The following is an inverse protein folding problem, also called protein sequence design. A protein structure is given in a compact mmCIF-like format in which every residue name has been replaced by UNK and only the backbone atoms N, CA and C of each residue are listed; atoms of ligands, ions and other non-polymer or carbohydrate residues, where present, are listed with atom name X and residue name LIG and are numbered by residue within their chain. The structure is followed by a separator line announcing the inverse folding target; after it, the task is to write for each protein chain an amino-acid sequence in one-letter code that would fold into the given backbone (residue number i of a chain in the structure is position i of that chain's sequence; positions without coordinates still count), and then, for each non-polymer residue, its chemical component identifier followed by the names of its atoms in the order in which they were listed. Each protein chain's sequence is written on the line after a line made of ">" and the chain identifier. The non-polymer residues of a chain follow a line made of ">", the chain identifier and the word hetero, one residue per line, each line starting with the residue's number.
data_IF_836291868887
#
_entry.id   IF_836291868887
#
_cell.length_a   1.000
_cell.length_b   1.000
_cell.length_c   1.000
_cell.angle_alpha   90.00
_cell.angle_beta   90.00
_cell.angle_gamma   90.00
#
_symmetry.space_group_name_H-M   'P 1'
#
loop_
_entity.id
_entity.type
_entity.pdbx_description
1 polymer ?
#
# COMPACT_ATOMS: atom_id res chain seq x y z
N UNK A 1 -7.86 20.38 25.67
CA UNK A 1 -9.14 19.69 24.63
C UNK A 1 -8.13 18.48 25.20
N UNK A 2 -9.02 17.19 25.89
CA UNK A 2 -8.25 16.49 26.21
C UNK A 2 -8.60 15.59 25.06
N UNK A 3 -7.70 15.06 24.79
CA UNK A 3 -7.62 13.41 23.09
C UNK A 3 -8.17 12.75 24.07
N UNK A 4 -9.20 12.37 23.21
CA UNK A 4 -9.75 11.15 23.43
C UNK A 4 -8.96 9.97 22.48
N UNK A 5 -8.36 9.58 23.86
CA UNK A 5 -7.75 8.18 23.24
C UNK A 5 -8.73 7.19 23.82
N UNK A 6 -8.78 6.45 22.99
CA UNK A 6 -9.50 5.35 22.65
C UNK A 6 -8.70 3.85 23.45
N UNK A 7 -9.34 3.51 24.35
CA UNK A 7 -8.54 2.23 24.89
C UNK A 7 -8.57 1.22 23.95
N UNK A 8 -7.30 0.39 24.16
CA UNK A 8 -6.97 -1.03 22.74
C UNK A 8 -7.90 -1.74 22.81
N UNK A 9 -8.61 -2.59 23.30
CA UNK A 9 -9.85 -2.95 23.09
C UNK A 9 -11.21 -2.76 23.01
N UNK A 10 -11.66 -1.24 23.00
CA UNK A 10 -12.30 -0.34 21.76
C UNK A 10 -11.70 -0.02 20.39
N UNK A 11 -10.45 -0.11 20.35
CA UNK A 11 -9.91 0.09 19.13
C UNK A 11 -10.07 -1.31 18.47
N UNK A 12 -9.91 -2.26 19.09
CA UNK A 12 -9.80 -3.66 18.85
C UNK A 12 -11.38 -4.34 18.24
N UNK A 13 -12.39 -4.13 19.05
CA UNK A 13 -13.63 -4.27 18.89
C UNK A 13 -14.24 -3.29 17.49
N UNK A 14 -14.05 -1.91 17.28
CA UNK A 14 -14.08 -1.20 16.29
C UNK A 14 -13.45 -1.81 15.15
N UNK A 15 -12.26 -2.35 15.18
CA UNK A 15 -11.52 -3.02 13.75
C UNK A 15 -12.08 -4.58 13.86
N UNK A 16 -12.33 -4.79 14.81
CA UNK A 16 -12.96 -6.67 14.40
C UNK A 16 -14.23 -6.16 13.89
N UNK A 17 -15.27 -5.51 13.67
CA UNK A 17 -16.37 -4.87 13.44
C UNK A 17 -16.45 -4.56 11.70
N UNK A 18 -15.48 -3.81 11.92
CA UNK A 18 -15.37 -3.07 10.52
C UNK A 18 -14.40 -4.24 9.32
N UNK A 19 -13.21 -4.99 9.92
CA UNK A 19 -12.74 -6.44 9.70
C UNK A 19 -13.87 -7.18 8.58
N UNK A 20 -15.18 -7.71 10.06
CA UNK A 20 -16.22 -8.12 9.38
C UNK A 20 -16.91 -8.02 8.17
N UNK A 21 -16.73 -6.54 8.34
CA UNK A 21 -17.92 -5.88 7.44
C UNK A 21 -17.28 -5.76 6.13
N UNK A 22 -16.09 -5.49 5.77
CA UNK A 22 -15.87 -5.26 4.40
C UNK A 22 -15.17 -6.52 3.84
N UNK A 23 -14.67 -7.52 5.02
CA UNK A 23 -14.28 -8.78 4.26
C UNK A 23 -15.81 -9.89 3.86
N UNK A 24 -16.84 -9.55 4.37
CA UNK A 24 -17.37 -10.44 4.10
C UNK A 24 -17.81 -11.40 5.07
N UNK A 25 -16.71 -11.66 5.89
CA UNK A 25 -15.78 -12.82 6.65
C UNK A 25 -16.75 -12.29 8.19
N UNK A 26 -17.52 -13.14 9.04
CA UNK A 26 -18.40 -13.59 10.28
C UNK A 26 -17.23 -13.71 11.00
N UNK A 27 -16.36 -14.89 11.08
CA UNK A 27 -15.27 -15.13 11.92
C UNK A 27 -13.81 -14.92 11.53
N UNK A 28 -13.65 -13.84 11.40
CA UNK A 28 -12.60 -12.54 11.75
C UNK A 28 -12.28 -11.81 12.87
N UNK A 29 -10.81 -12.63 13.14
CA UNK A 29 -10.42 -11.98 14.51
C UNK A 29 -9.53 -11.14 14.11
N UNK A 30 -9.45 -9.85 15.02
CA UNK A 30 -8.34 -8.42 15.05
C UNK A 30 -7.76 -8.76 15.91
N UNK A 31 -6.32 -8.53 15.98
CA UNK A 31 -5.76 -8.07 17.27
C UNK A 31 -4.61 -7.42 17.12
N UNK A 32 -3.53 -6.98 17.89
CA UNK A 32 -2.29 -5.89 17.46
C UNK A 32 -0.90 -7.16 17.33
N UNK A 33 -0.21 -6.70 16.26
CA UNK A 33 1.35 -6.86 16.01
C UNK A 33 1.66 -6.82 17.18
N UNK A 34 2.86 -7.73 17.47
CA UNK A 34 4.00 -7.37 17.92
C UNK A 34 5.38 -6.95 17.36
N UNK A 35 4.96 -6.52 16.15
CA UNK A 35 5.99 -6.09 15.15
C UNK A 35 5.22 -4.46 14.63
N UNK A 36 6.19 -3.66 14.18
CA UNK A 36 5.80 -2.64 13.49
C UNK A 36 5.28 -2.84 12.02
N UNK A 37 3.89 -3.86 11.95
CA UNK A 37 3.76 -4.03 10.60
C UNK A 37 2.21 -4.57 10.68
N UNK A 38 1.66 -4.19 9.79
CA UNK A 38 0.12 -5.10 9.90
C UNK A 38 0.18 -6.09 8.77
N UNK A 39 -0.43 -7.30 9.44
CA UNK A 39 -0.41 -9.19 9.08
C UNK A 39 -1.44 -9.29 8.63
N UNK A 40 -2.09 -9.85 8.13
CA UNK A 40 -2.97 -10.65 7.64
C UNK A 40 -2.71 -12.02 7.24
N UNK A 41 -3.40 -13.30 7.62
CA UNK A 41 -3.37 -14.77 7.98
C UNK A 41 -4.76 -15.66 7.71
N UNK A 42 -4.53 -15.34 6.29
CA UNK A 42 -5.84 -15.91 5.61
C UNK A 42 -6.59 -16.80 6.16
N UNK A 43 -5.22 -18.16 5.94
CA UNK A 43 -6.43 -19.60 6.42
C UNK A 43 -6.81 -19.33 7.84
N UNK A 44 -6.21 -18.13 8.62
CA UNK A 44 -6.42 -18.32 10.12
C UNK A 44 -7.63 -17.54 10.30
N UNK A 45 -8.23 -16.58 9.07
CA UNK A 45 -8.78 -15.46 9.50
C UNK A 45 -8.80 -14.39 10.38
N UNK A 46 -7.31 -14.10 9.96
CA UNK A 46 -6.90 -13.02 11.44
C UNK A 46 -6.29 -11.90 10.47
N UNK A 47 -6.37 -10.88 11.28
CA UNK A 47 -5.88 -9.80 10.75
C UNK A 47 -4.91 -9.24 12.32
N UNK A 48 -3.28 -9.24 12.39
CA UNK A 48 -2.86 -8.04 12.90
C UNK A 48 -2.35 -6.82 12.46
N UNK A 49 -3.12 -6.33 13.28
CA UNK A 49 -2.54 -4.43 13.24
C UNK A 49 -1.59 -4.11 14.28
N UNK A 50 -1.08 -3.27 13.43
CA UNK A 50 0.03 -1.74 14.24
C UNK A 50 -0.70 -1.30 15.13
N UNK A 51 -0.52 -1.18 16.11
CA UNK A 51 -0.75 -0.60 17.05
C UNK A 51 -0.76 1.04 16.89
N UNK A 52 -2.15 1.55 17.19
CA UNK A 52 -2.35 2.97 16.97
C UNK A 52 -1.38 4.17 17.03
N UNK A 53 -0.82 4.16 18.46
CA UNK A 53 0.38 4.83 19.06
C UNK A 53 1.53 4.97 17.67
N UNK A 54 1.97 3.50 16.78
CA UNK A 54 2.98 3.80 15.87
C UNK A 54 2.65 4.37 14.60
N UNK A 55 1.52 4.77 14.45
CA UNK A 55 1.66 5.43 13.09
C UNK A 55 1.60 7.14 13.31
N UNK A 56 2.14 7.64 11.89
CA UNK A 56 2.24 9.35 12.39
C UNK A 56 1.38 10.19 12.55
N UNK A 57 1.83 11.55 13.26
CA UNK A 57 1.13 12.66 13.35
C UNK A 57 0.48 12.88 14.53
N UNK A 58 -0.90 13.39 14.47
CA UNK A 58 -1.79 13.97 15.50
C UNK A 58 -2.98 12.46 15.58
N UNK A 59 -3.53 12.65 16.44
CA UNK A 59 -4.68 11.35 16.83
C UNK A 59 -5.09 11.50 15.68
N UNK A 60 -6.17 12.42 14.85
CA UNK A 60 -6.96 12.44 14.02
C UNK A 60 -6.45 11.83 12.80
N UNK A 61 -4.96 11.73 12.58
CA UNK A 61 -3.90 11.26 11.19
C UNK A 61 -3.67 9.91 11.36
N UNK A 62 -4.13 9.18 13.05
CA UNK A 62 -3.59 7.98 13.10
C UNK A 62 -4.55 7.22 13.35
N UNK A 63 -5.90 7.40 13.77
CA UNK A 63 -6.97 6.81 13.83
C UNK A 63 -7.13 6.89 12.05
N UNK A 64 -7.07 8.00 10.91
CA UNK A 64 -7.15 7.40 9.46
C UNK A 64 -6.60 6.32 9.19
N UNK A 65 -5.55 6.42 9.55
CA UNK A 65 -3.74 5.48 9.12
C UNK A 65 -4.68 3.67 9.35
N UNK A 66 -4.80 3.92 10.66
CA UNK A 66 -5.32 2.88 11.72
C UNK A 66 -6.83 2.29 10.91
N UNK A 67 -7.90 3.35 10.38
CA UNK A 67 -8.92 2.83 9.47
C UNK A 67 -8.84 2.28 8.11
N UNK A 68 -7.73 2.69 7.57
CA UNK A 68 -6.96 2.36 6.13
C UNK A 68 -6.26 1.16 6.35
N UNK A 69 -5.95 0.82 7.53
CA UNK A 69 -4.88 -0.36 7.84
C UNK A 69 -6.30 -1.49 7.70
N UNK A 70 -7.05 -1.26 8.18
CA UNK A 70 -8.31 -2.30 8.59
C UNK A 70 -8.71 -2.61 7.23
N UNK A 71 -8.97 -1.93 6.72
CA UNK A 71 -10.16 -1.86 5.11
C UNK A 71 -8.78 -2.66 4.55
N UNK A 72 -7.63 -2.83 4.27
CA UNK A 72 -6.28 -3.05 3.66
C UNK A 72 -6.57 -4.85 3.61
N UNK A 73 -6.38 -4.67 5.27
CA UNK A 73 -6.12 -6.10 5.74
C UNK A 73 -7.73 -6.80 5.18
N UNK A 74 -8.78 -6.17 5.21
CA UNK A 74 -9.77 -6.79 5.42
C UNK A 74 -10.07 -7.45 3.63
N UNK A 75 -9.34 -6.36 2.66
CA UNK A 75 -9.68 -6.36 1.33
C UNK A 75 -8.67 -7.68 0.85
N UNK A 76 -6.97 -8.06 1.88
CA UNK A 76 -6.82 -9.47 1.97
C UNK A 76 -7.28 -10.03 1.61
N UNK A 77 -7.99 -10.41 3.12
CA UNK A 77 -8.29 -11.42 3.61
C UNK A 77 -9.52 -11.89 2.38
N UNK A 78 -10.55 -10.87 1.84
CA UNK A 78 -11.12 -11.45 0.44
C UNK A 78 -10.61 -11.38 -0.49
N UNK A 79 -10.11 -11.01 -0.89
CA UNK A 79 -9.28 -11.09 -2.66
C UNK A 79 -7.94 -11.62 -3.06
N UNK A 80 -7.16 -12.03 -1.67
CA UNK A 80 -6.24 -12.59 -2.15
C UNK A 80 -6.05 -14.04 -1.58
N UNK A 81 -5.55 -14.89 -2.33
CA UNK A 81 -5.40 -16.46 -2.45
C UNK A 81 -4.26 -16.55 -1.01
N UNK A 82 -3.26 -15.87 -1.29
CA UNK A 82 -2.04 -15.88 0.00
C UNK A 82 -1.57 -14.34 -0.13
N UNK A 83 -0.40 -14.61 0.60
CA UNK A 83 0.13 -13.07 1.29
C UNK A 83 1.33 -13.80 0.99
N UNK A 84 2.57 -13.13 0.55
CA UNK A 84 4.51 -13.58 0.61
C UNK A 84 5.03 -12.53 2.06
N UNK A 85 5.88 -13.26 1.89
CA UNK A 85 6.69 -11.50 2.81
C UNK A 85 7.33 -10.69 1.67
N UNK A 86 7.49 -9.38 2.35
CA UNK A 86 8.00 -8.08 1.71
C UNK A 86 9.31 -8.51 2.24
N UNK A 87 10.05 -9.20 2.46
CA UNK A 87 11.51 -9.60 2.96
C UNK A 87 12.38 -9.96 1.48
N UNK A 88 11.89 -10.22 0.18
CA UNK A 88 13.08 -10.27 -0.89
C UNK A 88 11.69 -9.41 -1.85
N UNK A 89 12.74 -9.59 -2.93
CA UNK A 89 12.19 -8.90 -4.90
C UNK A 89 10.72 -9.36 -4.79
N UNK A 90 10.70 -10.39 -5.06
CA UNK A 90 9.75 -11.06 -5.54
C UNK A 90 8.52 -10.72 -4.68
N UNK A 91 8.61 -11.17 -3.82
CA UNK A 91 7.18 -11.40 -2.42
C UNK A 91 6.81 -9.27 -2.23
N UNK A 92 7.97 -8.75 -2.47
CA UNK A 92 7.72 -7.27 -2.36
C UNK A 92 6.56 -6.86 -3.74
N UNK A 93 7.51 -7.13 -4.88
CA UNK A 93 7.06 -6.63 -6.52
C UNK A 93 5.52 -7.71 -6.12
N UNK A 94 4.85 -8.44 -5.82
CA UNK A 94 4.05 -9.18 -6.27
C UNK A 94 2.77 -8.90 -4.88
N UNK A 95 3.33 -8.22 -3.68
CA UNK A 95 2.37 -7.63 -2.69
C UNK A 95 1.76 -5.94 -3.73
N UNK A 96 2.97 -5.14 -3.95
CA UNK A 96 2.67 -4.07 -4.37
C UNK A 96 1.58 -4.20 -5.56
N UNK A 97 1.59 -5.37 -6.31
CA UNK A 97 0.68 -5.32 -7.72
C UNK A 97 -0.61 -5.77 -6.76
N UNK A 98 -0.60 -6.69 -6.09
CA UNK A 98 -1.90 -7.04 -5.57
C UNK A 98 -2.34 -6.15 -4.25
N UNK A 99 -1.49 -5.30 -3.91
CA UNK A 99 -2.09 -4.27 -2.91
C UNK A 99 -3.27 -3.10 -3.92
N UNK A 100 -2.85 -2.74 -5.27
CA UNK A 100 -3.18 -1.94 -6.34
C UNK A 100 -4.78 -2.91 -6.71
N UNK A 101 -4.39 -4.04 -6.43
CA UNK A 101 -5.79 -4.70 -7.56
C UNK A 101 -6.69 -4.57 -6.70
N UNK A 102 -6.41 -5.33 -5.24
CA UNK A 102 -7.55 -4.91 -4.27
C UNK A 102 -8.17 -3.95 -4.06
N UNK A 103 -6.70 -2.75 -4.08
CA UNK A 103 -7.58 -1.46 -3.87
C UNK A 103 -8.91 -0.90 -4.90
N UNK A 104 -8.46 -1.36 -6.33
CA UNK A 104 -9.27 -1.23 -7.74
C UNK A 104 -10.70 -2.03 -7.45
N UNK A 105 -10.50 -3.30 -6.66
CA UNK A 105 -11.45 -3.82 -6.33
C UNK A 105 -12.24 -3.43 -4.98
N UNK A 106 -11.81 -2.77 -4.35
CA UNK A 106 -12.75 -2.24 -3.07
C UNK A 106 -13.01 -1.50 -3.46
N UNK A 107 -12.44 -0.02 -3.72
CA UNK A 107 -13.17 0.92 -4.39
C UNK A 107 -14.86 1.23 -4.96
N UNK A 108 -14.72 -0.16 -5.69
CA UNK A 108 -15.61 -0.43 -6.79
C UNK A 108 -17.13 0.04 -5.72
N UNK A 109 -17.26 -1.28 -4.55
CA UNK A 109 -17.77 -1.27 -3.52
C UNK A 109 -17.89 -0.08 -2.10
N UNK A 110 -16.71 0.43 -2.08
CA UNK A 110 -16.38 1.38 -0.45
C UNK A 110 -15.71 2.61 -1.41
N UNK A 111 -17.06 3.08 -1.97
CA UNK A 111 -16.18 4.42 -2.85
C UNK A 111 -15.75 5.55 -1.84
N UNK A 112 -16.34 5.35 -1.03
CA UNK A 112 -15.87 6.62 0.52
C UNK A 112 -14.43 6.42 1.13
N UNK A 113 -13.83 5.60 0.37
CA UNK A 113 -12.31 5.30 1.09
C UNK A 113 -11.46 5.30 0.16
N UNK A 114 -11.50 5.81 -1.10
CA UNK A 114 -10.99 6.76 -1.64
C UNK A 114 -10.22 8.03 -1.46
N UNK A 115 -10.85 9.02 -0.41
CA UNK A 115 -10.01 10.45 0.30
C UNK A 115 -9.13 9.67 0.81
N UNK A 116 -9.44 8.62 1.61
CA UNK A 116 -8.79 7.84 2.73
C UNK A 116 -7.36 6.77 1.82
N UNK A 117 -7.33 6.33 0.96
CA UNK A 117 -6.13 5.64 -0.24
C UNK A 117 -5.53 7.41 -0.17
N UNK A 118 -6.12 8.15 -0.89
CA UNK A 118 -5.58 9.71 -1.39
C UNK A 118 -4.39 9.93 0.18
N UNK A 119 -5.17 10.16 1.04
CA UNK A 119 -4.55 10.67 2.34
C UNK A 119 -2.95 9.42 2.94
N UNK A 120 -3.51 7.96 2.52
CA UNK A 120 -2.50 7.12 2.81
C UNK A 120 -1.42 7.52 1.86
N UNK A 121 -1.89 7.09 0.60
CA UNK A 121 -0.89 7.27 -0.74
C UNK A 121 0.48 8.64 -0.22
N UNK A 122 -0.26 10.01 -0.22
CA UNK A 122 0.43 10.72 0.40
C UNK A 122 1.43 10.50 1.78
N UNK A 123 1.01 10.19 2.92
CA UNK A 123 1.65 9.91 3.69
C UNK A 123 2.68 9.00 3.59
N UNK A 124 2.54 7.74 2.41
CA UNK A 124 3.64 6.87 1.97
C UNK A 124 4.37 7.29 1.13
N UNK A 125 4.18 8.19 0.45
CA UNK A 125 5.00 9.20 -0.44
C UNK A 125 5.91 9.78 -0.01
N UNK A 126 5.79 10.41 1.22
CA UNK A 126 6.61 11.44 2.20
C UNK A 126 7.57 10.90 3.06
N UNK A 127 6.89 9.74 3.38
CA UNK A 127 8.25 8.92 3.90
C UNK A 127 8.71 7.91 3.35
N UNK A 128 8.60 7.72 2.15
CA UNK A 128 9.61 7.09 0.55
C UNK A 128 11.32 7.61 1.30
N UNK A 129 12.12 6.98 0.86
CA UNK A 129 13.35 7.04 1.00
C UNK A 129 13.42 7.96 -0.07
N UNK A 130 14.84 8.39 -0.02
CA UNK A 130 15.57 9.19 -1.73
C UNK A 130 16.26 7.99 -2.64
N UNK A 131 16.00 7.96 -3.42
CA UNK A 131 17.19 6.59 -4.18
C UNK A 131 18.69 6.76 -3.83
N UNK A 132 19.25 8.07 -3.41
CA UNK A 132 20.62 8.37 -3.13
C UNK A 132 20.91 7.35 -2.13
N UNK A 133 19.64 7.65 -0.78
CA UNK A 133 20.00 6.90 0.23
C UNK A 133 20.09 5.08 -0.16
N UNK A 134 20.16 4.50 -1.11
CA UNK A 134 19.74 3.51 -1.45
C UNK A 134 20.90 2.41 -2.00
N UNK A 135 21.35 1.50 -1.63
CA UNK A 135 22.88 1.18 -2.44
C UNK A 135 21.72 -0.47 -3.46
N UNK A 136 22.77 -0.70 -4.12
CA UNK A 136 22.54 -1.99 -4.78
C UNK A 136 21.30 -2.09 -5.68
N UNK A 137 20.67 -3.46 -5.77
CA UNK A 137 19.80 -3.81 -6.39
C UNK A 137 18.49 -3.58 -5.85
N UNK A 138 18.63 -3.25 -3.95
CA UNK A 138 17.32 -2.39 -3.57
C UNK A 138 16.95 -1.18 -4.07
N UNK A 139 17.75 -0.36 -4.19
CA UNK A 139 17.40 0.49 -5.24
C UNK A 139 16.65 0.51 -6.24
N UNK A 140 16.98 -0.21 -7.04
CA UNK A 140 16.65 -0.43 -8.77
C UNK A 140 14.70 -0.98 -8.29
N UNK A 141 14.47 -1.65 -7.09
CA UNK A 141 12.91 -2.26 -6.65
C UNK A 141 12.74 -1.13 -5.98
N UNK A 142 13.28 -0.31 -5.10
CA UNK A 142 12.34 0.79 -4.59
C UNK A 142 12.29 2.28 -6.06
N UNK A 143 13.01 1.74 -6.85
CA UNK A 143 12.43 2.93 -7.89
C UNK A 143 11.61 2.25 -8.34
N UNK A 144 11.29 0.52 -8.78
CA UNK A 144 9.93 0.10 -9.33
C UNK A 144 8.58 0.76 -8.21
N UNK A 145 8.91 0.77 -7.37
CA UNK A 145 8.01 0.25 -6.72
C UNK A 145 7.40 2.16 -6.38
N UNK A 146 8.26 2.95 -6.37
CA UNK A 146 7.85 4.43 -6.72
C UNK A 146 7.44 4.81 -7.80
N UNK A 147 8.04 4.03 -8.79
CA UNK A 147 7.48 4.77 -10.04
C UNK A 147 6.15 4.33 -9.95
N UNK A 148 5.63 3.15 -10.01
CA UNK A 148 4.63 2.05 -9.95
C UNK A 148 3.63 2.58 -8.85
N UNK A 149 3.69 2.85 -7.85
CA UNK A 149 2.61 3.68 -7.38
C UNK A 149 2.15 5.27 -6.91
N UNK A 150 3.26 5.80 -7.39
CA UNK A 150 3.05 7.40 -7.63
C UNK A 150 3.90 7.87 -9.00
N UNK A 151 4.23 7.06 -9.53
CA UNK A 151 4.71 7.99 -11.25
C UNK A 151 5.64 8.83 -11.25
N UNK A 152 6.29 8.81 -10.13
CA UNK A 152 7.38 9.53 -10.17
C UNK A 152 8.48 9.16 -8.93
N UNK A 153 10.01 9.39 -9.04
CA UNK A 153 10.70 8.69 -8.00
C UNK A 153 11.68 9.81 -7.59
N UNK A 154 11.77 9.38 -6.67
CA UNK A 154 12.71 10.50 -5.42
C UNK A 154 14.38 10.20 -5.79
N UNK A 155 14.99 11.30 -6.14
CA UNK A 155 16.11 11.22 -6.54
C UNK A 155 16.46 11.06 -7.58
N UNK A 156 17.38 10.43 -8.15
CA UNK A 156 18.66 10.43 -9.67
C UNK A 156 18.42 8.89 -9.54
N UNK A 157 18.16 8.61 -11.12
CA UNK A 157 18.48 7.40 -11.41
C UNK A 157 19.29 7.93 -12.65
N UNK A 158 20.14 6.33 -12.78
CA UNK A 158 20.81 6.27 -14.45
C UNK A 158 19.79 6.19 -15.67
N UNK A 159 19.81 6.94 -16.80
CA UNK A 159 18.89 6.45 -17.50
C UNK A 159 19.02 5.14 -18.27
N UNK A 160 19.76 4.54 -18.05
CA UNK A 160 19.16 2.65 -18.72
C UNK A 160 18.82 2.11 -17.51
N UNK A 161 18.71 2.74 -16.32
CA UNK A 161 18.17 1.89 -15.50
C UNK A 161 16.70 2.47 -14.96
N UNK A 162 16.43 3.61 -15.49
CA UNK A 162 15.17 3.98 -15.58
C UNK A 162 14.35 3.43 -16.82
N UNK A 163 14.76 3.38 -17.87
CA UNK A 163 14.28 2.45 -18.89
C UNK A 163 14.01 0.66 -18.73
N UNK A 164 14.55 -0.24 -17.68
CA UNK A 164 14.38 -0.85 -17.30
C UNK A 164 13.06 -0.69 -16.51
N UNK A 165 13.20 0.28 -15.46
CA UNK A 165 11.88 0.35 -14.03
C UNK A 165 11.03 0.95 -14.94
N UNK A 166 10.91 1.76 -16.11
CA UNK A 166 9.79 1.95 -16.79
C UNK A 166 8.87 1.03 -17.44
N UNK A 167 9.79 -0.17 -18.15
CA UNK A 167 9.54 -1.20 -19.13
C UNK A 167 8.44 -2.00 -17.92
N UNK A 168 9.35 -2.09 -16.63
CA UNK A 168 8.76 -3.35 -16.07
C UNK A 168 7.51 -2.56 -14.76
N UNK A 169 7.39 -1.26 -15.07
CA UNK A 169 6.11 -0.55 -14.40
C UNK A 169 5.33 -0.86 -15.48
N UNK A 170 5.17 -0.50 -16.70
CA UNK A 170 4.43 -0.73 -17.67
C UNK A 170 4.03 -2.19 -17.84
N UNK A 171 4.49 -3.13 -17.74
CA UNK A 171 4.04 -4.70 -17.76
C UNK A 171 3.28 -4.18 -16.27
N UNK A 172 3.87 -4.57 -15.13
CA UNK A 172 2.77 -4.45 -14.01
C UNK A 172 1.71 -3.67 -13.78
N UNK A 173 1.87 -3.15 -15.09
CA UNK A 173 0.06 -1.69 -15.40
C UNK A 173 -0.88 -3.05 -16.12
N UNK A 174 -0.24 -3.56 -17.25
CA UNK A 174 -0.75 -4.56 -18.17
C UNK A 174 -1.43 -5.71 -17.30
N UNK A 175 -0.60 -6.08 -16.49
CA UNK A 175 -0.80 -7.71 -15.48
C UNK A 175 -2.07 -7.42 -14.67
N UNK A 176 -2.36 -5.77 -14.04
CA UNK A 176 -3.13 -5.42 -12.99
C UNK A 176 -4.60 -5.37 -13.87
N UNK A 177 -4.02 -4.54 -15.17
CA UNK A 177 -5.52 -4.27 -16.26
C UNK A 177 -6.15 -5.49 -16.75
N UNK A 178 -5.31 -6.76 -16.80
CA UNK A 178 -5.89 -8.11 -17.37
C UNK A 178 -6.25 -8.29 -16.16
N UNK A 179 -5.69 -8.71 -15.13
CA UNK A 179 -5.97 -9.38 -13.92
C UNK A 179 -7.62 -8.49 -13.63
N UNK A 180 -7.88 -7.43 -13.66
CA UNK A 180 -9.39 -6.78 -13.18
C UNK A 180 -10.28 -7.09 -14.57
N UNK A 181 -9.76 -7.33 -15.88
CA UNK A 181 -10.53 -7.64 -17.11
C UNK A 181 -11.00 -8.93 -16.63
N UNK A 182 -10.14 -10.05 -16.28
CA UNK A 182 -10.68 -11.15 -16.41
C UNK A 182 -10.69 -11.90 -15.17
N UNK A 183 -10.34 -11.33 -13.90
CA UNK A 183 -11.58 -11.14 -12.67
C UNK A 183 -10.21 -12.44 -12.29
N UNK A 184 -8.82 -12.71 -12.25
CA UNK A 184 -7.51 -12.97 -12.19
C UNK A 184 -7.31 -12.82 -10.79
N UNK A 185 -7.00 -13.77 -9.99
CA UNK A 185 -6.53 -13.63 -8.50
C UNK A 185 -5.03 -13.87 -8.43
N UNK A 186 -4.20 -13.97 -7.26
CA UNK A 186 -3.04 -13.68 -6.70
C UNK A 186 -2.29 -14.66 -7.27
N UNK A 187 -2.67 -15.93 -7.56
CA UNK A 187 -1.81 -17.23 -8.17
C UNK A 187 -1.17 -16.54 -9.82
N UNK A 188 -2.64 -16.21 -10.33
CA UNK A 188 -2.03 -15.33 -11.67
C UNK A 188 -0.62 -14.54 -11.97
N UNK A 189 -1.31 -13.51 -10.53
CA UNK A 189 -0.54 -12.16 -11.05
C UNK A 189 0.97 -13.09 -10.46
N UNK A 190 0.90 -14.08 -9.53
CA UNK A 190 2.17 -14.31 -8.56
C UNK A 190 3.04 -14.94 -10.25
N UNK A 191 2.65 -15.65 -11.21
CA UNK A 191 2.92 -16.31 -12.26
C UNK A 191 3.99 -15.42 -13.43
N UNK A 192 3.67 -13.97 -13.40
CA UNK A 192 3.77 -13.20 -13.61
C UNK A 192 5.34 -12.40 -13.37
N UNK A 193 5.11 -12.22 -11.94
CA UNK A 193 6.20 -11.97 -11.90
C UNK A 193 7.84 -11.99 -12.10
N UNK A 194 8.54 -13.64 -12.67
CA UNK A 194 9.67 -13.67 -12.55
C UNK A 194 9.76 -12.85 -14.06
N UNK A 195 8.75 -12.68 -15.26
CA UNK A 195 9.20 -11.61 -16.32
C UNK A 195 9.27 -10.09 -15.49
N UNK A 196 8.99 -9.61 -14.40
CA UNK A 196 9.06 -8.34 -13.81
C UNK A 196 10.35 -8.01 -13.47
N UNK A 197 10.61 -9.38 -12.72
CA UNK A 197 12.07 -9.61 -12.34
C UNK A 197 13.21 -9.39 -13.42
N UNK A 198 13.14 -10.32 -14.56
CA UNK A 198 14.04 -10.61 -15.44
C UNK A 198 14.16 -9.11 -16.35
N UNK A 199 12.79 -8.49 -16.26
CA UNK A 199 13.68 -7.20 -16.90
C UNK A 199 14.12 -5.97 -15.79
N UNK A 200 13.97 -5.82 -14.47
CA UNK A 200 14.82 -5.20 -13.43
C UNK A 200 16.48 -5.56 -13.75
N UNK A 201 16.31 -6.99 -14.18
CA UNK A 201 18.02 -7.56 -13.95
C UNK A 201 17.66 -8.07 -12.52
N UNK A 202 16.95 -8.46 -11.64
CA UNK A 202 16.57 -8.60 -10.12
C UNK A 202 16.59 -10.21 -10.16
N UNK A 203 17.47 -10.66 -9.35
CA UNK A 203 16.87 -11.93 -8.30
C UNK A 203 15.68 -12.05 -7.44
N UNK A 204 15.45 -13.15 -7.40
CA UNK A 204 14.07 -13.27 -6.80
C UNK A 204 14.34 -13.28 -5.20
N UNK A 205 15.13 -13.68 -4.74
CA UNK A 205 16.01 -13.85 -3.27
C UNK A 205 16.70 -12.34 -2.67
N UNK A 206 16.39 -11.04 -4.10
CA UNK A 206 17.16 -10.33 -3.53
C UNK A 206 16.59 -9.74 -2.24
N UNK A 207 17.74 -9.47 -0.84
CA UNK A 207 17.01 -9.01 0.40
C UNK A 207 16.52 -7.31 -0.16
N UNK A 208 15.07 -7.15 0.36
CA UNK A 208 14.47 -5.54 0.19
C UNK A 208 15.26 -5.22 1.92
N UNK A 209 16.10 -4.15 1.99
CA UNK A 209 16.17 -3.97 3.42
C UNK A 209 14.63 -3.18 3.36
N UNK A 210 13.84 -3.62 4.96
CA UNK A 210 12.35 -2.62 4.97
C UNK A 210 13.28 -1.25 5.40
N UNK A 211 12.47 -0.70 3.88
CA UNK A 211 12.13 0.89 4.36
C UNK A 211 11.64 1.01 5.04
N UNK A 212 12.28 1.34 6.26
CA UNK A 212 12.09 2.05 7.74
C UNK A 212 11.88 3.21 7.45
N UNK A 213 10.30 3.66 7.44
CA UNK A 213 10.38 5.34 7.16
C UNK A 213 11.31 5.89 8.09
N UNK A 214 11.94 6.72 7.32
CA UNK A 214 13.27 8.03 7.11
C UNK A 214 12.95 9.02 8.00
N UNK A 215 11.35 8.93 8.40
CA UNK A 215 10.93 9.76 9.55
C UNK A 215 11.40 9.52 10.86
N UNK A 216 12.59 9.19 11.36
CA UNK A 216 12.72 9.86 12.88
C UNK A 216 12.11 11.05 13.74
N UNK A 217 11.58 11.01 14.63
CA UNK A 217 10.99 11.53 15.37
C UNK A 217 11.63 13.26 14.94
N UNK A 218 11.08 13.90 14.00
CA UNK A 218 11.76 15.35 14.20
C UNK A 218 11.79 16.31 13.17
N UNK A 219 11.33 14.86 11.77
CA UNK A 219 10.85 16.11 10.62
C UNK A 219 9.77 16.50 10.30
N UNK A 220 9.28 18.02 10.64
CA UNK A 220 8.52 17.98 10.60
C UNK A 220 8.28 18.52 9.23
N UNK A 221 6.72 17.93 8.86
CA UNK A 221 6.31 18.04 7.52
C UNK A 221 5.71 19.25 7.56
N UNK A 222 5.95 20.04 6.11
CA UNK A 222 5.13 21.18 6.44
C UNK A 222 4.07 21.44 5.62
N UNK A 223 2.60 22.26 6.05
CA UNK A 223 1.81 21.90 5.22
C UNK A 223 1.85 21.76 3.33
N UNK A 224 3.24 22.67 3.13
CA UNK A 224 3.84 22.81 1.90
C UNK A 224 3.75 21.63 1.23
N UNK A 225 4.63 20.77 2.03
CA UNK A 225 5.30 19.16 1.63
C UNK A 225 3.77 19.08 1.77
N UNK A 226 3.15 18.44 2.64
CA UNK A 226 1.73 17.39 2.57
C UNK A 226 0.82 17.93 1.05
N UNK A 227 1.15 19.08 0.54
CA UNK A 227 0.19 19.87 -0.39
C UNK A 227 1.05 19.54 -1.77
N UNK A 228 2.14 19.63 -1.69
CA UNK A 228 2.65 19.09 -3.18
C UNK A 228 2.80 17.40 -3.24
N UNK A 229 2.77 16.81 -1.99
CA UNK A 229 2.89 15.05 -1.89
C UNK A 229 1.17 14.94 -2.62
N UNK A 230 0.01 15.28 -2.18
CA UNK A 230 -1.17 15.32 -2.38
C UNK A 230 -1.63 15.20 -3.50
N UNK A 231 -0.98 16.48 -4.32
CA UNK A 231 -0.66 16.87 -5.69
C UNK A 231 -0.32 15.88 -7.08
N UNK A 232 0.89 15.42 -6.43
CA UNK A 232 1.58 14.43 -6.74
C UNK A 232 1.03 13.22 -6.76
N UNK A 233 0.27 12.30 -6.04
CA UNK A 233 -0.28 11.59 -5.73
C UNK A 233 -1.94 11.37 -6.61
N UNK A 234 -2.26 12.50 -6.14
CA UNK A 234 -4.08 12.85 -7.14
C UNK A 234 -3.56 12.98 -8.23
N UNK A 235 -2.51 13.18 -9.01
CA UNK A 235 -1.86 13.58 -10.39
C UNK A 235 -1.89 11.81 -11.20
N UNK A 236 -0.79 11.38 -10.35
CA UNK A 236 -0.30 9.86 -10.42
C UNK A 236 -1.87 8.94 -10.50
N UNK A 237 -2.65 9.23 -9.75
CA UNK A 237 -4.04 8.35 -9.80
C UNK A 237 -5.41 8.85 -10.28
N UNK A 238 -5.21 9.87 -11.18
CA UNK A 238 -6.28 10.73 -11.24
C UNK A 238 -7.04 9.71 -12.49
N UNK A 239 -6.58 8.42 -13.08
CA UNK A 239 -7.68 7.66 -13.80
C UNK A 239 -8.70 6.65 -12.79
N UNK A 240 -7.52 6.19 -12.00
CA UNK A 240 -8.01 5.39 -11.03
C UNK A 240 -8.95 5.30 -9.80
N UNK A 241 -8.92 6.88 -9.49
CA UNK A 241 -9.60 7.79 -8.70
C UNK A 241 -11.08 8.47 -9.14
N UNK A 242 -10.53 8.73 -10.20
CA UNK A 242 -12.05 9.87 -10.82
C UNK A 242 -12.98 9.29 -11.11
N UNK A 243 -12.95 7.73 -11.78
CA UNK A 243 -14.00 6.98 -11.51
C UNK A 243 -14.91 6.80 -10.70
N UNK A 244 -14.49 6.94 -9.35
CA UNK A 244 -14.84 7.02 -8.16
C UNK A 244 -15.10 8.42 -7.49
N UNK A 245 -14.66 9.55 -7.72
CA UNK A 245 -14.85 10.46 -6.99
C UNK A 245 -16.06 10.81 -6.77
N UNK A 246 -16.58 11.49 -5.04
CA UNK A 246 -17.94 11.44 -4.96
C UNK A 246 -18.69 12.32 -5.18
N UNK A 247 -18.46 13.35 -6.00
CA UNK A 247 -19.23 14.39 -6.52
C UNK A 247 -20.20 13.56 -7.64
N UNK A 248 -19.71 12.06 -7.99
CA UNK A 248 -20.74 11.74 -9.35
C UNK A 248 -21.23 10.75 -8.41
N UNK A 249 -21.56 10.85 -7.29
CA UNK A 249 -22.35 9.58 -6.24
C UNK A 249 -23.53 10.58 -5.81
N UNK A 250 -23.73 12.02 -6.26
CA UNK A 250 -25.46 12.40 -5.66
C UNK A 250 -25.96 12.98 -7.07
N UNK A 251 -26.00 12.12 -8.28
CA UNK A 251 -27.01 12.71 -9.51
C UNK A 251 -27.59 10.54 -9.11
#
# INVERSE_FOLDING_TARGET
>A
MQSLQLQNDTLIDIATFLARRWSGKENVTVGFSKIRQNETRINEKKVLLMPNEHYYGNDFQRYRQFRVSIWYEAMRLKHCEKILSNDHAYGFILNAIETRRIELVGIKVWKGMVEELIFNYTNMWLSRANLGSIFGKARTVEAFYQYFLFGDIKGEIQPSQFNKVAKAVELAKHILDESMEKDHGTSWIESKIPEILKILDLDALISIPLSVPLKGPGLAITPNDLAKAMKQVTKSRKDDFSKFDSKNVLE
#
